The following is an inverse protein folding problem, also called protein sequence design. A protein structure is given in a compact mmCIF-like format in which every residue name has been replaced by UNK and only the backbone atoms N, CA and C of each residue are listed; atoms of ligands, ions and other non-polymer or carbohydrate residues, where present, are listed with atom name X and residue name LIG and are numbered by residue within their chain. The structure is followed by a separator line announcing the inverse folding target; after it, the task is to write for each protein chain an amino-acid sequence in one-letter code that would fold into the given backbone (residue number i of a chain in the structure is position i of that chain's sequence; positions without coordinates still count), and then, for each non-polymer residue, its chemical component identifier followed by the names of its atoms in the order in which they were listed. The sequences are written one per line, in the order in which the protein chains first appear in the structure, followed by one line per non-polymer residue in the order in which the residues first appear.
data_IF_661753566890
#
_entry.id   IF_661753566890
#
_cell.length_a   1.000
_cell.length_b   1.000
_cell.length_c   1.000
_cell.angle_alpha   90.00
_cell.angle_beta   90.00
_cell.angle_gamma   90.00
#
_symmetry.space_group_name_H-M   'P 1'
#
loop_
_entity.id
_entity.type
_entity.pdbx_description
1 polymer ?
#
# COMPACT_ATOMS: atom_id res chain seq x y z
N UNK A 1 -41.16 11.70 -6.86
CA UNK A 1 -39.44 12.78 -7.28
C UNK A 1 -38.39 12.74 -5.82
N UNK A 2 -39.18 13.21 -4.62
CA UNK A 2 -38.55 13.27 -3.53
C UNK A 2 -37.59 12.28 -2.98
N UNK A 3 -38.36 11.00 -3.06
CA UNK A 3 -38.10 9.47 -2.58
C UNK A 3 -36.91 9.25 -3.20
N UNK A 4 -36.86 8.91 -4.77
CA UNK A 4 -35.85 8.52 -6.18
C UNK A 4 -34.59 9.62 -5.49
N UNK A 5 -34.67 11.04 -5.58
CA UNK A 5 -33.87 11.74 -5.64
C UNK A 5 -32.56 11.74 -4.13
N UNK A 6 -33.50 11.52 -2.93
CA UNK A 6 -32.47 10.77 -1.66
C UNK A 6 -32.34 9.42 -2.00
N UNK A 7 -32.62 8.58 -2.89
CA UNK A 7 -31.53 7.23 -3.05
C UNK A 7 -31.10 7.29 -3.67
N UNK A 8 -30.71 8.14 -4.50
CA UNK A 8 -29.91 8.42 -5.96
C UNK A 8 -28.42 9.19 -5.02
N UNK A 9 -28.90 10.28 -4.18
CA UNK A 9 -27.68 10.95 -3.14
C UNK A 9 -27.01 10.02 -2.05
N UNK A 10 -27.96 8.94 -1.86
CA UNK A 10 -27.41 8.42 -0.65
C UNK A 10 -26.59 7.46 -1.03
N UNK A 11 -26.95 6.68 -2.80
CA UNK A 11 -25.79 5.65 -3.37
C UNK A 11 -24.27 6.44 -3.59
N UNK A 12 -24.64 7.69 -4.07
CA UNK A 12 -23.62 8.97 -4.47
C UNK A 12 -22.21 8.75 -3.30
N UNK A 13 -23.40 9.05 -2.48
CA UNK A 13 -22.69 9.13 -1.07
C UNK A 13 -21.77 7.91 -0.84
N UNK A 14 -22.35 6.87 -0.66
CA UNK A 14 -22.12 5.35 -0.28
C UNK A 14 -20.77 4.64 -0.87
N UNK A 15 -20.50 4.99 -2.22
CA UNK A 15 -19.51 4.81 -3.17
C UNK A 15 -18.70 5.82 -3.44
N UNK A 16 -18.46 7.09 -2.62
CA UNK A 16 -17.49 8.22 -2.29
C UNK A 16 -16.92 7.46 -1.20
N UNK A 17 -17.78 7.39 -0.04
CA UNK A 17 -17.00 6.37 1.12
C UNK A 17 -16.54 5.09 1.24
N UNK A 18 -16.95 4.68 -0.20
CA UNK A 18 -15.94 3.38 -0.65
C UNK A 18 -14.59 3.58 -1.10
N UNK A 19 -15.02 4.91 -1.88
CA UNK A 19 -13.27 4.85 -2.70
C UNK A 19 -12.69 5.45 -1.67
N UNK A 20 -12.83 6.53 -0.66
CA UNK A 20 -12.20 7.36 0.35
C UNK A 20 -11.69 5.95 1.48
N UNK A 21 -12.43 4.90 1.85
CA UNK A 21 -11.62 3.45 2.45
C UNK A 21 -10.55 3.14 1.55
N UNK A 22 -10.49 3.27 0.37
CA UNK A 22 -9.57 2.28 -0.74
C UNK A 22 -8.49 2.48 -0.35
N UNK A 23 -8.79 4.19 -1.10
CA UNK A 23 -7.61 5.29 -0.74
C UNK A 23 -6.37 5.49 0.46
N UNK A 24 -7.55 5.40 1.20
CA UNK A 24 -6.42 5.29 2.97
C UNK A 24 -5.75 4.15 3.42
N UNK A 25 -6.21 3.22 2.56
CA UNK A 25 -5.62 1.57 3.03
C UNK A 25 -4.48 1.55 1.99
N UNK A 26 -4.62 2.16 0.72
CA UNK A 26 -3.16 2.27 0.16
C UNK A 26 -2.56 3.16 0.36
N UNK A 27 -3.13 4.67 0.87
CA UNK A 27 -2.11 5.38 1.96
C UNK A 27 -1.01 4.73 2.70
N UNK A 28 -2.16 4.09 3.87
CA UNK A 28 -1.12 3.33 4.86
C UNK A 28 -0.27 2.64 4.51
N UNK A 29 -0.94 1.46 3.44
CA UNK A 29 0.48 0.64 2.89
C UNK A 29 1.55 0.91 2.13
N UNK A 30 1.14 2.04 1.79
CA UNK A 30 2.46 3.04 1.39
C UNK A 30 3.45 3.42 2.34
N UNK A 31 2.63 3.79 3.42
CA UNK A 31 3.84 4.45 4.47
C UNK A 31 4.21 3.87 5.51
N UNK A 32 3.31 2.32 5.00
CA UNK A 32 3.95 1.18 5.94
C UNK A 32 5.23 0.27 5.53
N UNK A 33 5.15 0.41 4.05
CA UNK A 33 6.63 0.12 3.72
C UNK A 33 7.86 0.81 3.97
N UNK A 34 8.12 1.93 4.77
CA UNK A 34 9.74 2.34 5.12
C UNK A 34 9.94 1.64 6.20
N UNK A 35 8.15 1.46 7.02
CA UNK A 35 8.75 0.90 8.36
C UNK A 35 9.77 -0.60 8.67
N UNK A 36 9.29 -1.24 7.04
CA UNK A 36 10.08 -2.51 6.98
C UNK A 36 12.02 -2.12 6.46
N UNK A 37 11.97 -1.41 6.31
CA UNK A 37 13.40 -0.66 6.07
C UNK A 37 14.48 -0.76 7.36
N UNK A 38 14.47 -1.73 8.18
CA UNK A 38 14.93 -1.74 9.53
C UNK A 38 16.78 -1.45 9.46
N UNK A 39 16.63 -0.73 10.59
CA UNK A 39 18.39 -0.27 10.85
C UNK A 39 19.14 -1.50 11.82
N UNK A 40 20.27 -1.37 10.89
CA UNK A 40 20.61 -2.63 12.25
C UNK A 40 21.21 -2.43 13.38
N UNK A 41 20.34 -3.62 14.68
CA UNK A 41 20.66 -3.22 16.20
C UNK A 41 21.76 -3.16 16.50
N UNK A 42 22.97 -3.40 15.88
CA UNK A 42 24.49 -3.30 16.28
C UNK A 42 24.96 -1.96 16.69
N UNK A 43 24.82 -1.94 18.30
CA UNK A 43 25.84 -0.46 19.25
C UNK A 43 26.97 -0.76 19.07
N UNK A 44 27.91 -1.73 18.27
CA UNK A 44 29.36 -0.98 18.41
C UNK A 44 29.86 -0.24 17.54
N UNK A 45 30.82 0.45 17.81
CA UNK A 45 31.59 1.74 17.98
C UNK A 45 31.81 1.83 16.35
N UNK A 46 30.38 2.77 15.66
CA UNK A 46 30.41 3.49 14.50
C UNK A 46 31.50 3.84 14.01
N UNK A 47 32.39 3.60 13.48
CA UNK A 47 33.51 4.49 12.39
C UNK A 47 32.85 4.86 11.25
N UNK A 48 33.54 5.75 10.64
CA UNK A 48 33.10 6.07 9.30
C UNK A 48 32.87 4.93 8.06
N UNK A 49 34.15 4.26 8.31
CA UNK A 49 33.96 3.07 7.39
C UNK A 49 33.41 1.94 7.73
N UNK A 50 32.60 1.80 9.20
CA UNK A 50 31.68 0.83 9.27
C UNK A 50 30.07 0.91 8.65
N UNK A 51 29.95 2.60 9.06
CA UNK A 51 28.86 2.92 8.56
C UNK A 51 28.61 2.88 6.69
N UNK A 52 29.73 2.91 6.43
CA UNK A 52 29.12 3.07 5.07
C UNK A 52 29.21 1.81 4.18
N UNK A 53 29.22 0.64 5.16
CA UNK A 53 29.47 -0.77 4.72
C UNK A 53 28.16 -1.50 4.99
N UNK A 54 28.05 -0.69 6.50
CA UNK A 54 26.37 -0.91 6.57
C UNK A 54 25.56 -0.72 6.19
N UNK A 55 25.50 0.60 5.15
CA UNK A 55 24.61 1.14 4.55
C UNK A 55 24.55 0.47 3.26
N UNK A 56 25.63 -0.30 2.41
CA UNK A 56 25.96 -1.00 1.54
C UNK A 56 24.66 -2.34 1.78
N UNK A 57 24.72 -3.07 3.12
CA UNK A 57 23.91 -4.06 3.21
C UNK A 57 22.33 -3.77 3.23
N UNK A 58 21.89 -2.27 3.26
CA UNK A 58 20.51 -2.19 3.12
C UNK A 58 19.97 -2.10 2.06
N UNK A 59 20.87 -1.82 1.08
CA UNK A 59 20.52 -1.66 -0.64
C UNK A 59 19.33 -2.32 -1.15
N UNK A 60 19.78 -3.60 -1.09
CA UNK A 60 18.75 -4.36 -1.30
C UNK A 60 16.72 -4.50 -0.61
N UNK A 61 17.11 -3.72 0.50
CA UNK A 61 15.72 -3.46 1.26
C UNK A 61 15.11 -2.21 0.82
N UNK A 62 15.97 -1.01 0.54
CA UNK A 62 15.72 -0.01 -0.60
C UNK A 62 14.98 -0.43 -1.45
N UNK A 63 16.00 -1.48 -2.31
CA UNK A 63 14.99 -2.00 -3.76
C UNK A 63 14.15 -2.84 -3.57
N UNK A 64 13.83 -3.31 -2.55
CA UNK A 64 12.52 -3.68 -2.17
C UNK A 64 11.44 -2.92 -2.07
N UNK A 65 11.59 -2.38 -1.08
CA UNK A 65 10.97 -0.81 -1.19
C UNK A 65 10.56 -0.28 -1.90
N UNK A 66 11.24 0.33 -2.98
CA UNK A 66 11.02 0.90 -4.21
C UNK A 66 10.06 0.42 -5.28
N UNK A 67 10.97 -0.75 -5.57
CA UNK A 67 9.89 -2.04 -6.24
C UNK A 67 7.89 -1.20 -5.62
N UNK A 68 8.25 -2.29 -4.53
CA UNK A 68 6.56 -2.33 -4.15
C UNK A 68 5.70 -0.80 -3.92
N UNK A 69 6.50 -0.18 -3.39
CA UNK A 69 5.88 1.43 -3.66
C UNK A 69 5.25 2.37 -5.14
N UNK A 70 6.52 1.62 -6.48
CA UNK A 70 5.98 2.00 -7.30
C UNK A 70 4.63 0.78 -7.32
N UNK A 71 4.77 -0.38 -7.54
CA UNK A 71 3.57 -1.30 -7.47
C UNK A 71 2.16 -1.05 -6.82
N UNK A 72 2.46 -0.46 -5.83
CA UNK A 72 1.19 -0.21 -4.82
C UNK A 72 0.63 1.25 -5.47
N UNK A 73 1.31 2.16 -5.93
CA UNK A 73 1.24 3.39 -6.86
C UNK A 73 0.60 2.71 -8.14
N UNK A 74 0.75 2.13 -8.82
CA UNK A 74 0.44 1.67 -10.43
C UNK A 74 -1.10 0.97 -10.46
N UNK A 75 -1.34 0.47 -8.86
CA UNK A 75 -2.28 -0.69 -8.26
C UNK A 75 -3.28 0.60 -7.81
N UNK A 76 -3.06 1.55 -7.30
CA UNK A 76 -3.69 2.54 -6.98
C UNK A 76 -4.01 3.71 -7.68
N UNK A 77 -3.37 3.97 -9.15
CA UNK A 77 -4.03 4.42 -10.10
C UNK A 77 -4.27 4.17 -11.21
N UNK A 78 -4.58 2.58 -11.39
CA UNK A 78 -5.44 2.14 -12.14
C UNK A 78 -7.03 1.86 -11.01
N UNK A 79 -6.90 1.57 -9.99
CA UNK A 79 -7.91 2.07 -9.15
C UNK A 79 -8.76 2.83 -8.91
N UNK A 80 -7.86 4.04 -8.89
CA UNK A 80 -8.68 4.93 -8.71
C UNK A 80 -9.42 5.53 -10.42
N UNK A 81 -8.94 5.07 -11.44
CA UNK A 81 -9.14 5.46 -12.71
C UNK A 81 -10.60 4.58 -13.01
N UNK A 82 -10.42 3.33 -12.26
CA UNK A 82 -11.35 2.07 -12.41
C UNK A 82 -13.00 2.67 -12.02
N UNK A 83 -12.60 3.13 -10.84
CA UNK A 83 -13.89 3.82 -9.71
C UNK A 83 -13.87 5.28 -10.49
N UNK A 84 -13.53 5.98 -10.97
CA UNK A 84 -13.86 7.40 -12.20
C UNK A 84 -15.37 6.83 -12.77
N UNK A 85 -15.55 5.06 -13.42
CA UNK A 85 -15.94 5.19 -14.40
C UNK A 85 -17.30 3.98 -13.42
N UNK A 86 -17.03 4.05 -12.01
CA UNK A 86 -18.52 3.49 -11.58
C UNK A 86 -19.71 4.36 -10.84
N UNK A 87 -20.72 3.84 -11.38
CA UNK A 87 -22.10 4.81 -10.93
C UNK A 87 -22.72 4.13 -10.33
N UNK A 88 -22.52 3.04 -9.78
CA UNK A 88 -23.14 2.80 -8.74
C UNK A 88 -22.46 1.47 -7.43
N UNK A 89 -22.76 1.23 -6.41
CA UNK A 89 -21.97 -0.65 -5.56
C UNK A 89 -22.64 -1.42 -5.85
N UNK A 90 -22.44 -2.25 -5.85
CA UNK A 90 -22.99 -3.81 -5.23
C UNK A 90 -22.52 -4.14 -4.20
N UNK A 91 -23.13 -5.10 -3.59
CA UNK A 91 -22.40 -6.05 -2.64
C UNK A 91 -20.95 -6.91 -2.81
N UNK A 92 -20.99 -7.23 -4.39
CA UNK A 92 -19.97 -8.42 -4.64
C UNK A 92 -18.93 -7.35 -4.82
N UNK A 93 -19.56 -6.41 -5.63
CA UNK A 93 -17.78 -5.04 -5.66
C UNK A 93 -17.36 -5.01 -4.36
N UNK A 94 -18.00 -4.22 -2.99
CA UNK A 94 -18.05 -4.42 -1.97
C UNK A 94 -17.14 -5.77 -1.42
N UNK A 95 -16.92 -6.72 -1.52
CA UNK A 95 -16.34 -7.73 -1.03
C UNK A 95 -15.23 -8.28 -2.13
N UNK A 96 -15.36 -8.00 -3.37
CA UNK A 96 -14.23 -8.25 -4.30
C UNK A 96 -12.57 -7.18 -3.79
N UNK A 97 -13.74 -5.51 -3.63
CA UNK A 97 -12.57 -4.29 -3.35
C UNK A 97 -12.21 -4.55 -2.10
N UNK A 98 -12.50 -5.14 -1.20
CA UNK A 98 -11.78 -6.02 0.56
C UNK A 98 -11.08 -6.92 0.07
N UNK A 99 -11.49 -7.67 -0.66
CA UNK A 99 -10.25 -8.81 -0.91
C UNK A 99 -9.09 -8.40 -1.51
N UNK A 100 -9.12 -7.18 -2.53
CA UNK A 100 -8.59 -6.62 -3.10
C UNK A 100 -7.04 -5.99 -2.03
N UNK A 101 -8.05 -4.89 -1.77
CA UNK A 101 -7.61 -4.06 -0.32
C UNK A 101 -6.36 -5.10 0.44
N UNK A 102 -6.90 -6.48 0.97
CA UNK A 102 -6.26 -7.07 1.92
C UNK A 102 -4.77 -7.51 1.20
N UNK A 103 -5.29 -7.63 0.04
CA UNK A 103 -3.78 -8.05 -0.62
C UNK A 103 -2.97 -6.56 -0.52
N UNK A 104 -3.42 -5.65 -1.03
CA UNK A 104 -2.84 -4.06 -0.84
C UNK A 104 -2.04 -3.84 1.13
N UNK A 105 -2.89 -4.21 1.93
CA UNK A 105 -2.39 -4.46 3.49
C UNK A 105 -1.49 -5.25 3.64
N UNK A 106 -1.36 -6.62 3.01
CA UNK A 106 -0.19 -7.40 2.93
C UNK A 106 1.16 -7.33 2.46
N UNK A 107 1.17 -6.39 1.29
CA UNK A 107 2.37 -5.90 0.31
C UNK A 107 3.64 -5.05 1.32
N UNK A 108 3.34 -4.41 2.27
CA UNK A 108 4.52 -4.27 3.70
C UNK A 108 5.27 -5.43 3.81
N UNK A 109 4.54 -5.85 4.63
CA UNK A 109 4.86 -7.58 5.23
C UNK A 109 5.58 -8.20 3.81
N UNK A 110 5.13 -8.43 2.71
CA UNK A 110 6.02 -9.30 1.91
C UNK A 110 7.03 -8.65 1.32
N UNK A 111 7.08 -7.54 1.24
CA UNK A 111 8.20 -6.84 1.07
C UNK A 111 9.27 -6.76 1.95
N UNK A 112 9.38 -6.10 3.29
CA UNK A 112 9.72 -6.95 4.23
C UNK A 112 10.75 -8.19 4.29
N UNK A 113 9.55 -9.14 4.46
CA UNK A 113 10.11 -10.88 4.09
C UNK A 113 10.70 -10.91 3.06
N UNK A 114 10.48 -10.51 1.73
CA UNK A 114 11.40 -10.68 0.39
C UNK A 114 13.12 -10.07 0.52
N UNK A 115 12.72 -8.64 1.00
CA UNK A 115 13.96 -8.24 1.43
C UNK A 115 15.47 -8.60 2.56
N UNK A 116 14.42 -9.70 3.19
CA UNK A 116 15.23 -9.87 4.51
C UNK A 116 15.83 -11.73 4.22
N UNK A 117 15.23 -11.94 3.20
CA UNK A 117 15.46 -13.79 3.02
C UNK A 117 15.92 -13.93 1.25
N UNK A 118 15.57 -12.79 0.81
CA UNK A 118 16.14 -13.17 -0.74
C UNK A 118 17.24 -12.25 -0.99
N UNK A 119 17.36 -10.85 -0.33
CA UNK A 119 18.66 -10.16 -0.58
C UNK A 119 19.91 -10.83 0.74
N UNK A 120 19.76 -11.75 0.94
CA UNK A 120 21.10 -12.15 2.06
C UNK A 120 21.93 -13.68 1.30
N UNK A 121 21.58 -13.33 0.02
CA UNK A 121 22.68 -14.83 -0.84
C UNK A 121 23.22 -13.28 -1.72
#
# INVERSE_FOLDING_TARGET
MKMQLHNELRKEFQLERLILFSDAVFAIAITLLVIEIKIPDEHDKITDGVLLQKLNHLIPKFSGFFVSFMLIGIYWTVHHRMFGFVTSYTRRLLIINLVFLFFIALMPFSTGFYSEYAGAE
#
